data_IF_729306081397
#
_entry.id   IF_729306081397
#
_cell.length_a   1.000
_cell.length_b   1.000
_cell.length_c   1.000
_cell.angle_alpha   90.00
_cell.angle_beta   90.00
_cell.angle_gamma   90.00
#
_symmetry.space_group_name_H-M   'P 1'
#
loop_
_entity.id
_entity.type
_entity.pdbx_description
1 polymer ?
#
# COMPACT_ATOMS: atom_id res chain seq x y z
N UNK A 1 -18.93 -12.66 -8.06
CA UNK A 1 -18.53 -12.74 -9.39
C UNK A 1 -19.00 -13.82 -10.41
N UNK A 2 -19.65 -13.82 -11.12
CA UNK A 2 -19.97 -14.89 -11.93
C UNK A 2 -18.57 -15.62 -12.56
N UNK A 3 -18.23 -16.76 -12.91
CA UNK A 3 -17.06 -17.42 -13.32
C UNK A 3 -17.20 -16.68 -14.78
N UNK A 4 -18.24 -16.01 -15.38
CA UNK A 4 -17.77 -14.64 -16.45
C UNK A 4 -17.12 -13.78 -16.53
N UNK A 5 -16.82 -13.39 -15.29
CA UNK A 5 -15.98 -11.70 -15.05
C UNK A 5 -14.65 -12.51 -14.25
N UNK A 6 -14.15 -13.90 -14.52
CA UNK A 6 -13.11 -13.46 -13.74
C UNK A 6 -11.70 -12.92 -14.66
N UNK A 7 -11.15 -11.82 -13.51
CA UNK A 7 -9.73 -10.39 -14.27
C UNK A 7 -8.93 -11.68 -14.58
N UNK A 8 -8.69 -11.68 -15.60
CA UNK A 8 -7.08 -11.97 -16.36
C UNK A 8 -6.29 -11.20 -16.00
N UNK A 9 -6.41 -9.98 -16.71
CA UNK A 9 -5.01 -8.85 -16.31
C UNK A 9 -5.50 -7.58 -15.57
N UNK A 10 -4.46 -6.73 -14.74
CA UNK A 10 -4.56 -5.69 -14.34
C UNK A 10 -4.92 -4.03 -15.59
N UNK A 11 -5.54 -3.16 -14.99
CA UNK A 11 -5.76 -2.23 -15.80
C UNK A 11 -3.86 -1.56 -16.16
N UNK A 12 -3.82 -1.42 -15.31
CA UNK A 12 -2.07 -0.81 -15.98
C UNK A 12 -1.47 -1.14 -16.72
N UNK A 13 -1.48 -2.65 -16.98
CA UNK A 13 -0.80 -3.42 -17.30
C UNK A 13 -1.03 -4.14 -19.04
N UNK A 14 -2.41 -3.21 -19.19
CA UNK A 14 -2.31 -3.41 -20.99
C UNK A 14 -1.86 -2.76 -21.33
N UNK A 15 -1.03 -3.03 -22.88
CA UNK A 15 0.12 -2.71 -23.39
C UNK A 15 -0.27 -2.90 -25.19
N UNK A 16 0.63 -2.63 -25.90
CA UNK A 16 0.58 -2.51 -27.22
C UNK A 16 0.99 -4.00 -27.19
N UNK A 17 1.35 -5.17 -26.68
CA UNK A 17 1.77 -6.63 -26.59
C UNK A 17 0.21 -7.45 -26.48
N UNK A 18 -0.95 -7.24 -26.20
CA UNK A 18 -2.10 -7.24 -26.25
C UNK A 18 -3.10 -7.15 -26.83
N UNK A 19 -2.29 -6.17 -28.20
CA UNK A 19 -3.15 -5.70 -29.29
C UNK A 19 -4.14 -7.26 -30.06
N UNK A 20 -5.12 -7.30 -29.98
CA UNK A 20 -5.81 -8.30 -30.25
C UNK A 20 -6.52 -9.12 -29.56
N UNK A 21 -6.26 -8.91 -28.59
CA UNK A 21 -6.42 -9.97 -27.06
C UNK A 21 -7.65 -9.52 -26.55
N UNK A 22 -8.48 -10.58 -26.44
CA UNK A 22 -9.67 -11.02 -25.40
C UNK A 22 -9.55 -10.51 -23.77
N UNK A 23 -9.63 -9.36 -23.04
CA UNK A 23 -8.95 -9.32 -21.62
C UNK A 23 -10.35 -9.38 -20.86
N UNK A 24 -10.11 -9.65 -19.51
CA UNK A 24 -11.01 -9.28 -18.68
C UNK A 24 -10.57 -7.99 -17.49
N UNK A 25 -11.12 -6.90 -16.77
CA UNK A 25 -10.64 -6.32 -16.28
C UNK A 25 -11.75 -6.08 -15.64
N UNK A 26 -11.24 -5.94 -14.03
CA UNK A 26 -12.04 -5.12 -12.96
C UNK A 26 -10.96 -4.53 -12.14
N UNK A 27 -12.17 -3.14 -12.48
CA UNK A 27 -11.66 -2.27 -11.68
C UNK A 27 -13.12 -0.49 -10.91
N UNK A 28 -12.18 0.53 -10.97
CA UNK A 28 -13.50 1.12 -10.29
C UNK A 28 -13.32 2.30 -11.88
N UNK A 29 -14.36 2.93 -11.59
CA UNK A 29 -15.21 4.12 -12.84
C UNK A 29 -14.07 5.24 -12.69
N UNK A 30 -12.77 5.56 -12.53
CA UNK A 30 -12.11 6.66 -12.42
C UNK A 30 -12.66 8.17 -12.98
N UNK A 31 -12.83 8.15 -14.25
CA UNK A 31 -13.53 9.18 -15.63
C UNK A 31 -14.71 8.53 -16.27
N UNK A 32 -15.62 9.21 -16.27
CA UNK A 32 -16.53 8.41 -17.51
C UNK A 32 -16.64 9.85 -18.70
N UNK A 33 -16.46 9.99 -19.89
CA UNK A 33 -17.27 10.48 -21.21
C UNK A 33 -17.95 10.19 -21.91
N UNK A 34 -18.87 11.25 -22.61
CA UNK A 34 -19.45 10.56 -23.37
C UNK A 34 -19.88 11.54 -24.33
N UNK A 35 -19.60 10.86 -25.43
CA UNK A 35 -19.60 11.64 -26.93
C UNK A 35 -20.85 11.81 -27.64
N UNK A 36 -21.90 11.32 -27.56
CA UNK A 36 -23.45 11.08 -28.07
C UNK A 36 -23.46 9.71 -29.20
N UNK A 37 -22.18 8.84 -29.17
CA UNK A 37 -22.27 7.53 -30.09
C UNK A 37 -21.24 6.39 -29.12
N UNK A 38 -20.37 7.44 -28.82
CA UNK A 38 -19.16 6.37 -27.67
C UNK A 38 -19.08 6.74 -26.54
N UNK A 39 -19.35 5.98 -25.20
CA UNK A 39 -18.96 6.22 -23.89
C UNK A 39 -17.76 6.01 -23.54
N UNK A 40 -16.60 6.63 -23.28
CA UNK A 40 -15.14 6.11 -22.54
C UNK A 40 -14.90 6.20 -21.15
N UNK A 41 -14.86 5.09 -21.14
CA UNK A 41 -14.47 5.11 -19.33
C UNK A 41 -13.16 4.89 -19.17
N UNK A 42 -13.18 5.74 -17.98
CA UNK A 42 -11.26 5.55 -17.61
C UNK A 42 -11.27 4.58 -16.38
N UNK A 43 -11.05 3.17 -16.52
CA UNK A 43 -10.94 2.39 -15.33
C UNK A 43 -9.57 2.08 -14.69
N UNK A 44 -9.82 2.19 -13.37
CA UNK A 44 -8.73 2.39 -12.91
C UNK A 44 -8.64 1.34 -11.92
N UNK A 45 -7.60 0.72 -11.76
CA UNK A 45 -6.82 -0.60 -10.43
C UNK A 45 -5.49 0.20 -10.15
N UNK A 46 -4.78 -0.67 -9.22
CA UNK A 46 -3.96 -0.74 -8.17
C UNK A 46 -2.70 -0.61 -9.03
N UNK A 47 -2.41 -1.21 -10.53
CA UNK A 47 -1.71 -0.86 -11.67
C UNK A 47 -1.83 -0.06 -12.38
N UNK A 48 -2.92 0.80 -12.09
CA UNK A 48 -2.72 1.78 -12.79
C UNK A 48 -4.37 2.12 -13.82
N UNK A 49 -4.52 2.85 -15.05
CA UNK A 49 -5.95 3.44 -15.52
C UNK A 49 -5.82 2.47 -17.45
N UNK A 50 -6.70 2.11 -17.60
CA UNK A 50 -6.86 1.94 -19.05
C UNK A 50 -8.35 2.25 -19.09
N UNK A 51 -8.14 2.66 -20.61
CA UNK A 51 -9.37 3.42 -21.30
C UNK A 51 -10.60 2.18 -21.75
N UNK A 52 -11.53 2.45 -21.73
CA UNK A 52 -12.22 0.87 -22.14
C UNK A 52 -13.87 2.06 -22.91
N UNK A 53 -13.45 1.66 -23.89
CA UNK A 53 -15.07 2.24 -24.99
C UNK A 53 -15.93 1.47 -24.74
N UNK A 54 -17.23 1.72 -24.79
CA UNK A 54 -18.38 1.55 -24.98
C UNK A 54 -18.83 1.53 -26.70
N UNK A 55 -19.00 1.00 -27.72
CA UNK A 55 -19.80 1.08 -28.46
C UNK A 55 -20.65 0.61 -28.80
N UNK A 56 -22.24 0.73 -28.90
CA UNK A 56 -23.16 0.62 -29.17
C UNK A 56 -23.88 -0.56 -30.75
N UNK A 57 -22.63 -0.37 -31.40
CA UNK A 57 -22.81 -1.18 -32.90
C UNK A 57 -21.60 -2.78 -32.40
N UNK A 58 -21.14 -2.50 -31.35
CA UNK A 58 -20.58 -3.78 -30.76
C UNK A 58 -21.44 -4.11 -29.77
N UNK A 59 -22.03 -3.57 -28.67
CA UNK A 59 -23.05 -4.39 -27.58
C UNK A 59 -23.68 -2.81 -27.48
N UNK A 60 -25.20 -3.32 -27.89
CA UNK A 60 -25.41 -2.21 -26.93
C UNK A 60 -26.38 -2.30 -25.89
N UNK A 61 -26.38 -3.55 -25.34
CA UNK A 61 -26.79 -3.48 -23.57
C UNK A 61 -25.63 -2.76 -22.84
N UNK A 62 -24.22 -3.12 -23.09
CA UNK A 62 -23.46 -2.45 -22.47
C UNK A 62 -23.49 -0.80 -22.30
N UNK A 63 -23.43 -0.06 -23.52
CA UNK A 63 -23.90 0.88 -23.99
C UNK A 63 -24.61 1.74 -23.12
N UNK A 64 -26.16 0.74 -23.22
CA UNK A 64 -27.16 1.28 -22.63
C UNK A 64 -27.11 1.41 -20.43
N UNK A 65 -26.18 0.14 -20.33
CA UNK A 65 -25.70 0.15 -19.21
C UNK A 65 -24.63 1.03 -18.79
N UNK A 66 -23.93 1.70 -19.21
CA UNK A 66 -22.84 2.37 -19.28
C UNK A 66 -23.25 4.03 -19.00
N UNK A 67 -24.67 3.92 -19.61
CA UNK A 67 -25.26 5.13 -19.57
C UNK A 67 -25.60 5.72 -17.76
N UNK A 68 -26.33 4.67 -17.12
CA UNK A 68 -25.73 4.92 -15.53
C UNK A 68 -24.73 4.59 -14.59
N UNK A 69 -23.77 4.52 -15.36
CA UNK A 69 -22.39 4.57 -14.69
C UNK A 69 -22.06 6.06 -14.47
N UNK A 70 -21.62 6.21 -13.07
CA UNK A 70 -20.79 7.53 -12.23
C UNK A 70 -19.30 6.71 -11.97
N UNK A 71 -18.65 8.06 -11.10
CA UNK A 71 -17.63 8.02 -10.73
C UNK A 71 -17.43 7.04 -9.48
N UNK A 72 -16.56 5.95 -9.37
CA UNK A 72 -16.37 4.95 -8.00
C UNK A 72 -16.97 4.00 -8.44
N UNK A 73 -18.01 3.59 -9.28
CA UNK A 73 -18.90 2.30 -9.69
C UNK A 73 -17.25 1.37 -10.08
N UNK A 74 -18.24 0.11 -9.02
CA UNK A 74 -17.28 -0.71 -9.26
C UNK A 74 -17.52 -1.90 -10.41
N UNK A 75 -17.01 -2.22 -11.67
CA UNK A 75 -17.35 -2.98 -13.18
C UNK A 75 -16.33 -3.82 -13.11
N UNK A 76 -17.04 -4.75 -13.76
CA UNK A 76 -16.13 -5.56 -14.52
C UNK A 76 -16.51 -5.27 -16.40
N UNK A 77 -15.52 -6.18 -16.86
CA UNK A 77 -15.17 -5.34 -18.48
C UNK A 77 -14.58 -6.71 -18.93
N UNK A 78 -15.18 -7.21 -19.87
CA UNK A 78 -14.96 -8.07 -20.70
C UNK A 78 -14.41 -7.26 -22.28
N UNK A 79 -13.21 -7.39 -22.97
CA UNK A 79 -13.32 -6.75 -24.26
C UNK A 79 -11.83 -7.20 -25.11
N UNK A 80 -11.76 -6.13 -26.22
CA UNK A 80 -10.43 -6.59 -27.19
C UNK A 80 -10.05 -5.28 -27.10
N UNK A 81 -8.46 -5.60 -26.65
CA UNK A 81 -7.41 -4.80 -27.00
C UNK A 81 -7.74 -3.96 -28.10
N UNK A 82 -7.13 -2.65 -28.32
CA UNK A 82 -7.02 -2.14 -29.68
C UNK A 82 -6.09 -1.05 -29.75
N UNK A 83 -5.20 -0.76 -30.73
CA UNK A 83 -4.54 0.54 -30.41
C UNK A 83 -5.37 1.60 -30.69
N UNK A 84 -4.85 3.03 -29.97
CA UNK A 84 -5.62 4.14 -30.17
C UNK A 84 -5.38 4.48 -31.52
N UNK A 85 -5.78 5.53 -32.15
CA UNK A 85 -5.43 6.41 -33.42
C UNK A 85 -4.12 7.49 -32.86
N UNK A 86 -3.25 7.20 -33.61
CA UNK A 86 -2.39 7.96 -33.47
C UNK A 86 -1.98 9.86 -32.50
N UNK A 87 -3.35 10.16 -32.97
CA UNK A 87 -3.44 11.32 -32.67
C UNK A 87 -4.04 11.91 -31.31
N UNK A 88 -4.37 10.34 -31.01
CA UNK A 88 -5.28 10.14 -29.56
C UNK A 88 -4.30 8.93 -28.57
N UNK A 89 -3.14 8.56 -28.68
CA UNK A 89 -2.39 8.02 -27.61
C UNK A 89 -2.15 9.31 -26.71
N UNK A 90 -2.39 8.52 -25.39
CA UNK A 90 -2.30 9.27 -24.24
C UNK A 90 -0.35 9.50 -23.16
N UNK A 91 1.21 10.06 -23.58
CA UNK A 91 1.95 9.92 -23.11
C UNK A 91 2.07 9.80 -21.42
N UNK A 92 1.25 10.31 -20.97
CA UNK A 92 1.18 9.90 -19.19
C UNK A 92 0.83 8.95 -18.58
N UNK A 93 -0.03 7.87 -19.61
CA UNK A 93 -0.47 6.54 -19.09
C UNK A 93 0.13 5.74 -20.12
N UNK A 94 0.74 4.30 -19.05
CA UNK A 94 1.33 3.63 -19.60
C UNK A 94 0.85 2.84 -20.36
N UNK A 95 -1.06 2.44 -20.32
CA UNK A 95 -1.56 1.90 -21.05
C UNK A 95 -1.92 2.89 -22.67
N UNK A 96 -1.36 4.42 -22.41
CA UNK A 96 -1.95 5.37 -23.21
C UNK A 96 -2.08 5.47 -24.44
N UNK A 97 -1.13 4.34 -25.33
CA UNK A 97 -1.42 3.86 -26.76
C UNK A 97 -2.75 2.83 -26.97
N UNK A 98 -3.14 2.20 -26.00
CA UNK A 98 -4.04 1.58 -26.23
C UNK A 98 -5.69 1.38 -25.63
N UNK A 99 -6.37 1.03 -26.11
CA UNK A 99 -7.80 0.42 -25.63
C UNK A 99 -8.91 -0.02 -25.43
N UNK A 100 -9.56 -0.49 -24.37
CA UNK A 100 -10.41 -1.98 -24.90
C UNK A 100 -11.92 -0.91 -25.16
N UNK A 101 -12.05 -2.08 -26.51
CA UNK A 101 -13.57 -2.24 -26.50
C UNK A 101 -14.08 -3.06 -26.35
N UNK A 102 -15.52 -3.07 -25.51
CA UNK A 102 -16.12 -3.55 -24.21
C UNK A 102 -17.25 -4.75 -25.65
N UNK A 103 -16.77 -6.00 -25.15
CA UNK A 103 -18.21 -6.54 -25.46
C UNK A 103 -19.38 -6.76 -24.38
N UNK A 104 -18.81 -6.91 -22.98
CA UNK A 104 -19.71 -7.16 -21.82
C UNK A 104 -19.17 -6.27 -21.12
N UNK A 105 -19.84 -5.76 -19.93
CA UNK A 105 -20.00 -4.87 -19.02
C UNK A 105 -21.04 -5.87 -18.18
N UNK A 106 -20.31 -6.00 -16.50
CA UNK A 106 -21.31 -5.69 -15.47
C UNK A 106 -21.11 -4.93 -14.40
N UNK A 107 -21.82 -4.20 -13.84
CA UNK A 107 -21.77 -3.18 -12.37
C UNK A 107 -21.39 -3.88 -11.05
N UNK A 108 -20.37 -4.23 -11.23
CA UNK A 108 -20.20 -5.53 -9.54
C UNK A 108 -20.68 -4.46 -8.00
N UNK A 109 -20.68 -3.11 -8.14
CA UNK A 109 -20.78 -2.54 -7.13
C UNK A 109 -21.16 -1.22 -7.61
N UNK A 110 -22.15 -0.10 -7.52
CA UNK A 110 -22.64 1.33 -7.33
C UNK A 110 -22.19 1.89 -6.16
N UNK A 111 -21.93 3.40 -6.41
CA UNK A 111 -21.34 3.94 -5.58
C UNK A 111 -22.18 4.97 -5.11
N UNK A 112 -22.44 5.55 -4.31
CA UNK A 112 -22.98 7.25 -4.12
C UNK A 112 -21.47 8.07 -4.26
N UNK A 113 -21.78 9.28 -4.40
CA UNK A 113 -20.89 10.55 -4.71
C UNK A 113 -20.28 10.91 -3.74
N UNK A 114 -18.78 10.30 -3.76
CA UNK A 114 -17.76 10.79 -2.32
C UNK A 114 -17.50 12.16 -2.08
N UNK A 115 -17.14 12.33 -0.72
CA UNK A 115 -17.31 13.81 0.15
C UNK A 115 -16.01 14.26 -0.74
N UNK A 116 -14.43 13.50 -1.50
CA UNK A 116 -13.52 14.16 -2.22
C UNK A 116 -13.11 13.36 -3.42
N UNK A 117 -12.51 13.78 -4.58
CA UNK A 117 -11.55 12.66 -5.32
C UNK A 117 -10.64 12.47 -4.92
N UNK A 118 -9.94 11.31 -5.12
CA UNK A 118 -8.79 11.07 -5.08
C UNK A 118 -7.43 11.19 -6.14
N UNK A 119 -8.48 11.39 -7.63
CA UNK A 119 -8.01 11.30 -8.77
C UNK A 119 -7.86 12.99 -9.81
N UNK A 120 -8.71 13.59 -8.61
CA UNK A 120 -8.60 15.10 -8.91
C UNK A 120 -8.04 16.11 -8.11
N UNK A 121 -7.06 16.95 -8.79
CA UNK A 121 -6.46 17.36 -7.87
C UNK A 121 -7.17 18.66 -6.80
N UNK A 122 -7.03 19.22 -5.57
CA UNK A 122 -8.53 19.96 -4.60
C UNK A 122 -7.90 20.02 -3.21
N UNK A 123 -7.78 20.91 -2.91
CA UNK A 123 -7.48 21.00 -1.50
C UNK A 123 -8.12 20.37 -0.67
N UNK A 124 -8.32 19.07 0.63
CA UNK A 124 -9.19 18.44 1.21
C UNK A 124 -8.41 18.42 2.51
N UNK A 125 -9.04 18.90 3.54
CA UNK A 125 -8.69 18.89 4.80
C UNK A 125 -8.10 17.68 5.41
N UNK A 126 -7.08 17.57 6.17
CA UNK A 126 -6.66 16.12 6.79
C UNK A 126 -8.02 15.54 7.50
N UNK A 127 -8.78 16.13 8.66
CA UNK A 127 -9.62 15.67 9.11
C UNK A 127 -10.39 14.77 8.13
N UNK A 128 -10.96 15.45 7.09
CA UNK A 128 -11.55 14.61 6.21
C UNK A 128 -10.98 13.73 5.07
N UNK A 129 -9.74 13.20 5.51
CA UNK A 129 -8.84 12.33 4.40
C UNK A 129 -8.88 11.31 5.39
N UNK A 130 -8.77 11.41 6.81
CA UNK A 130 -8.70 10.99 7.64
C UNK A 130 -10.28 9.83 8.19
N UNK A 131 -11.27 10.72 8.08
CA UNK A 131 -12.68 10.10 8.08
C UNK A 131 -12.98 9.22 6.88
N UNK A 132 -12.44 9.24 6.18
CA UNK A 132 -12.62 9.07 4.40
C UNK A 132 -11.27 8.33 4.19
N UNK A 133 -10.80 7.72 5.37
CA UNK A 133 -9.11 7.25 4.83
C UNK A 133 -8.98 5.82 3.61
N UNK A 134 -10.16 4.68 3.78
CA UNK A 134 -10.05 3.97 2.97
C UNK A 134 -10.65 4.60 1.02
N UNK A 135 -10.89 5.69 1.03
CA UNK A 135 -11.24 6.40 0.03
C UNK A 135 -10.10 7.30 -0.29
N UNK A 136 -9.26 7.86 0.32
CA UNK A 136 -8.00 8.31 0.28
C UNK A 136 -6.46 7.17 0.29
N UNK A 137 -6.59 6.08 0.71
CA UNK A 137 -5.62 5.82 0.17
C UNK A 137 -5.79 4.76 -1.04
N UNK A 138 -6.95 5.17 -2.24
CA UNK A 138 -6.87 4.95 -3.07
C UNK A 138 -6.10 5.67 -4.14
N UNK A 139 -5.41 7.00 -3.38
CA UNK A 139 -4.92 7.80 -4.27
C UNK A 139 -3.33 7.35 -4.46
N UNK A 140 -2.75 8.27 -5.85
CA UNK A 140 -1.31 7.51 -5.45
C UNK A 140 -0.58 7.66 -5.21
N UNK A 141 -0.50 9.07 -4.58
CA UNK A 141 0.62 9.52 -3.38
C UNK A 141 0.57 7.99 -1.94
N UNK A 142 -0.66 7.80 -1.73
CA UNK A 142 -0.61 6.54 -0.76
C UNK A 142 -0.29 5.65 -0.57
N UNK A 143 -0.95 5.28 -2.03
CA UNK A 143 -0.66 3.42 -2.51
C UNK A 143 1.25 3.82 -2.65
N UNK A 144 1.97 4.23 -3.27
CA UNK A 144 3.30 4.47 -3.41
C UNK A 144 3.94 4.81 -1.80
N UNK A 145 3.43 5.27 -0.69
CA UNK A 145 4.21 5.63 0.22
C UNK A 145 3.89 3.77 1.07
N UNK A 146 2.85 3.23 0.98
CA UNK A 146 2.73 1.92 1.72
C UNK A 146 3.13 1.09 0.73
N UNK A 147 3.58 0.77 -0.40
CA UNK A 147 4.41 0.06 -1.39
C UNK A 147 5.53 0.48 -0.61
N UNK A 148 6.68 1.94 -0.77
CA UNK A 148 7.70 2.09 -0.43
C UNK A 148 8.24 1.57 1.07
N UNK A 149 6.71 1.67 1.84
CA UNK A 149 7.10 1.07 3.49
C UNK A 149 6.91 -0.67 3.32
N UNK A 150 6.51 -1.07 2.75
CA UNK A 150 6.34 -2.69 2.42
C UNK A 150 8.09 -2.82 1.69
N UNK A 151 8.46 -2.17 1.31
CA UNK A 151 10.05 -2.41 0.79
C UNK A 151 10.75 -2.17 1.34
N UNK A 152 10.57 -1.10 2.49
CA UNK A 152 12.04 -0.92 3.65
C UNK A 152 11.51 -1.85 4.52
N UNK A 153 10.69 -2.49 4.75
CA UNK A 153 11.00 -3.94 5.72
C UNK A 153 10.90 -5.31 5.02
N UNK A 154 10.62 -5.36 3.80
CA UNK A 154 11.18 -6.19 3.01
C UNK A 154 12.58 -6.62 3.10
N UNK A 155 13.21 -4.76 2.49
CA UNK A 155 14.95 -5.17 2.18
C UNK A 155 15.74 -5.36 3.56
N UNK A 156 15.10 -4.84 5.00
CA UNK A 156 15.37 -4.55 6.05
C UNK A 156 15.66 -5.96 6.60
N UNK A 157 14.45 -6.84 6.59
CA UNK A 157 14.18 -8.40 6.55
C UNK A 157 15.38 -9.34 6.24
N UNK A 158 15.78 -9.03 4.30
CA UNK A 158 16.95 -9.80 3.70
C UNK A 158 17.75 -9.25 4.25
N UNK A 159 18.43 -8.18 4.88
CA UNK A 159 19.63 -8.00 4.83
C UNK A 159 19.77 -8.83 6.58
N UNK A 160 18.89 -8.76 7.41
CA UNK A 160 18.87 -9.07 8.40
C UNK A 160 19.17 -10.64 8.73
N UNK A 161 18.16 -10.97 7.68
CA UNK A 161 18.32 -12.23 7.26
C UNK A 161 19.97 -12.98 6.21
N UNK A 162 20.20 -12.32 5.61
CA UNK A 162 21.44 -12.65 5.26
C UNK A 162 22.53 -12.56 6.23
N UNK A 163 22.55 -11.79 7.26
CA UNK A 163 23.29 -11.60 9.00
C UNK A 163 22.98 -12.71 9.88
N UNK A 164 22.23 -13.46 9.44
CA UNK A 164 21.66 -14.71 10.23
C UNK A 164 21.06 -14.22 11.42
N UNK A 165 20.23 -13.07 11.06
CA UNK A 165 19.37 -13.01 12.24
C UNK A 165 17.69 -13.59 12.33
N UNK A 166 17.77 -14.03 13.34
CA UNK A 166 16.09 -14.23 13.67
C UNK A 166 15.22 -13.81 13.99
N UNK A 167 13.82 -13.74 13.29
CA UNK A 167 12.73 -13.07 13.50
C UNK A 167 11.68 -13.43 14.91
N UNK A 168 11.60 -12.93 15.64
CA UNK A 168 10.81 -13.34 17.39
C UNK A 168 10.23 -12.83 17.26
N UNK A 169 8.84 -13.07 18.07
CA UNK A 169 7.76 -12.20 18.18
C UNK A 169 7.92 -12.12 19.71
N UNK A 170 7.82 -10.98 20.09
CA UNK A 170 7.72 -10.49 21.63
C UNK A 170 6.20 -10.23 22.39
N UNK A 171 5.66 -10.98 23.62
CA UNK A 171 4.76 -10.57 24.01
C UNK A 171 4.16 -8.64 24.32
N UNK A 172 3.15 -8.99 23.67
CA UNK A 172 2.26 -7.07 23.89
C UNK A 172 1.62 -6.91 25.64
N UNK A 173 1.47 -7.78 25.66
CA UNK A 173 1.21 -7.93 27.40
C UNK A 173 1.94 -7.86 28.22
N UNK A 174 2.47 -6.69 28.96
CA UNK A 174 3.84 -6.65 29.69
C UNK A 174 3.21 -6.50 30.76
N UNK A 175 4.47 -6.50 31.77
CA UNK A 175 4.06 -5.77 33.11
C UNK A 175 4.58 -4.50 32.78
N UNK A 176 3.67 -3.50 33.54
CA UNK A 176 4.43 -2.08 33.74
C UNK A 176 5.60 -1.88 34.11
N UNK A 177 6.47 -0.99 33.67
CA UNK A 177 7.47 -0.80 33.69
C UNK A 177 8.17 0.76 34.18
N UNK A 178 8.36 1.40 34.79
CA UNK A 178 8.67 2.71 35.30
C UNK A 178 9.80 3.24 34.32
N UNK A 179 9.64 2.96 32.97
CA UNK A 179 10.41 4.11 32.02
C UNK A 179 9.83 5.12 31.37
N UNK A 180 10.44 5.31 30.95
CA UNK A 180 10.64 7.60 30.44
C UNK A 180 9.11 7.73 29.90
N UNK A 181 8.55 7.32 29.54
CA UNK A 181 7.00 7.54 28.99
C UNK A 181 6.25 6.61 30.18
N UNK A 182 4.93 7.04 29.73
CA UNK A 182 3.61 6.75 30.94
C UNK A 182 3.01 4.99 29.71
N UNK A 183 2.71 4.25 30.43
CA UNK A 183 2.37 3.26 29.71
C UNK A 183 0.85 3.22 29.50
N UNK A 184 0.36 2.68 28.24
CA UNK A 184 -1.45 1.93 28.09
C UNK A 184 -1.57 0.71 28.97
N UNK A 185 -2.00 0.86 29.90
CA UNK A 185 -2.80 -0.29 30.41
C UNK A 185 -4.31 -0.93 30.30
N UNK A 186 -4.23 -2.52 29.90
CA UNK A 186 -4.68 -3.20 29.84
C UNK A 186 -5.69 -4.04 31.06
N UNK A 187 -6.74 -3.77 31.21
CA UNK A 187 -7.82 -4.16 32.65
C UNK A 187 -7.87 -6.30 32.75
N UNK A 188 -6.93 -6.59 33.14
CA UNK A 188 -7.23 -8.29 33.45
C UNK A 188 -8.65 -8.46 33.83
N UNK A 189 -9.06 -9.21 33.26
CA UNK A 189 -10.47 -9.68 33.82
C UNK A 189 -10.55 -10.73 34.85
N UNK A 190 -9.02 -11.29 34.79
CA UNK A 190 -9.41 -12.99 35.00
C UNK A 190 -8.45 -12.85 36.78
N UNK A 191 -7.73 -11.13 37.15
CA UNK A 191 -7.10 -10.81 37.63
C UNK A 191 -7.61 -9.34 38.59
N UNK A 192 -8.86 -9.75 38.91
CA UNK A 192 -9.55 -8.39 39.63
C UNK A 192 -8.29 -7.51 40.19
N UNK A 193 -8.28 -5.81 39.41
CA UNK A 193 -7.19 -5.04 39.98
C UNK A 193 -5.45 -4.75 39.49
N UNK A 194 -5.53 -6.16 39.05
CA UNK A 194 -4.19 -6.20 38.18
C UNK A 194 -4.31 -6.05 36.32
N UNK A 195 -3.12 -4.95 36.08
CA UNK A 195 -3.45 -4.43 34.69
C UNK A 195 -2.25 -4.73 33.87
N UNK A 196 -2.26 -5.14 32.95
CA UNK A 196 -1.09 -5.38 31.86
C UNK A 196 -0.45 -3.87 31.27
N UNK A 197 0.66 -3.60 30.57
CA UNK A 197 0.64 -2.42 30.01
C UNK A 197 1.84 -3.24 28.62
N UNK A 198 1.10 -2.32 27.80
CA UNK A 198 1.58 -2.23 26.58
C UNK A 198 3.40 -1.95 26.24
N UNK A 199 4.23 -2.68 25.69
CA UNK A 199 5.15 -2.22 25.89
C UNK A 199 5.77 -0.74 25.13
N UNK A 200 6.67 -0.01 25.46
CA UNK A 200 6.84 1.05 24.83
C UNK A 200 8.16 0.67 24.26
N UNK A 201 8.53 -0.97 24.02
CA UNK A 201 10.05 -1.40 23.22
C UNK A 201 9.99 -2.85 23.77
N UNK A 202 10.74 -3.38 22.67
CA UNK A 202 10.62 -5.05 23.23
C UNK A 202 12.13 -5.31 24.25
N UNK A 203 12.95 -3.86 24.56
CA UNK A 203 14.23 -3.96 25.55
C UNK A 203 13.92 -5.10 26.50
N UNK A 204 13.52 -5.31 27.38
CA UNK A 204 14.19 -6.53 28.19
C UNK A 204 13.18 -8.05 27.30
N UNK A 205 12.59 -8.34 26.68
CA UNK A 205 12.96 -9.38 25.88
C UNK A 205 14.04 -9.88 24.75
N UNK A 206 14.35 -8.77 24.66
CA UNK A 206 15.78 -8.86 23.42
C UNK A 206 17.24 -9.39 24.42
N UNK A 207 17.06 -8.62 25.53
CA UNK A 207 17.77 -8.95 26.18
C UNK A 207 17.84 -10.46 27.18
N UNK A 208 16.81 -10.49 27.29
CA UNK A 208 16.83 -12.25 28.11
C UNK A 208 16.81 -13.21 26.49
N UNK A 209 16.53 -12.97 25.29
CA UNK A 209 17.22 -13.45 24.16
C UNK A 209 18.15 -13.59 24.33
N UNK A 210 19.13 -12.70 24.22
CA UNK A 210 20.66 -12.36 24.30
C UNK A 210 21.17 -14.03 25.21
N UNK A 211 20.83 -13.44 26.55
CA UNK A 211 20.35 -14.49 27.90
C UNK A 211 20.49 -15.95 27.64
N UNK A 212 19.67 -16.65 26.63
CA UNK A 212 19.36 -17.47 26.40
C UNK A 212 19.79 -17.71 25.26
N UNK A 213 20.81 -17.25 24.76
CA UNK A 213 21.65 -18.00 23.79
C UNK A 213 21.02 -17.31 21.92
N UNK A 214 20.02 -16.88 22.25
CA UNK A 214 19.54 -16.23 20.58
C UNK A 214 20.51 -15.60 20.38
N UNK A 215 22.14 -15.75 19.60
CA UNK A 215 23.23 -14.83 19.34
C UNK A 215 22.44 -13.49 18.55
N UNK A 216 21.30 -13.80 17.38
CA UNK A 216 21.05 -12.17 16.56
C UNK A 216 19.32 -12.58 16.53
N UNK A 217 18.69 -11.57 17.17
CA UNK A 217 17.38 -11.49 17.44
C UNK A 217 16.83 -9.97 16.66
N UNK A 218 15.48 -10.13 15.64
CA UNK A 218 15.16 -8.95 15.02
C UNK A 218 13.86 -9.16 15.17
N UNK A 219 13.27 -8.07 15.27
CA UNK A 219 11.76 -7.74 15.39
C UNK A 219 11.29 -6.40 14.57
N UNK A 220 10.21 -6.37 13.48
CA UNK A 220 9.56 -5.55 13.44
C UNK A 220 8.41 -5.19 14.03
N UNK A 221 8.14 -4.26 15.09
CA UNK A 221 7.55 -4.54 16.28
C UNK A 221 6.76 -3.07 16.52
N UNK A 222 5.52 -3.11 16.91
CA UNK A 222 4.33 -2.15 17.26
C UNK A 222 4.62 -2.16 18.81
N UNK A 223 5.01 -0.24 18.98
CA UNK A 223 5.47 0.20 20.57
C UNK A 223 4.55 1.47 20.62
N UNK A 224 4.15 1.19 21.68
CA UNK A 224 2.95 1.85 22.47
C UNK A 224 3.73 3.12 23.52
N UNK A 225 3.32 4.52 23.54
CA UNK A 225 3.69 5.17 24.14
C UNK A 225 2.73 6.51 24.64
N UNK A 226 2.59 6.83 26.15
CA UNK A 226 1.16 7.41 26.23
C UNK A 226 1.81 8.79 26.90
N UNK A 227 2.28 9.78 25.41
CA UNK A 227 2.95 10.62 25.79
C UNK A 227 2.09 11.64 25.33
N UNK A 228 2.32 13.22 25.52
CA UNK A 228 1.72 14.70 24.77
C UNK A 228 1.83 14.10 23.58
N UNK A 229 0.79 14.38 22.58
CA UNK A 229 0.61 14.30 21.33
C UNK A 229 0.97 15.42 20.69
N UNK A 230 2.56 15.56 19.87
CA UNK A 230 2.86 16.62 19.40
C UNK A 230 2.80 16.26 17.49
N UNK A 231 2.94 17.24 16.55
CA UNK A 231 2.60 17.24 15.44
C UNK A 231 3.41 15.86 14.50
N UNK A 232 4.08 15.43 14.90
CA UNK A 232 4.19 13.61 14.17
C UNK A 232 4.28 12.61 15.54
N UNK A 233 3.96 12.61 16.29
CA UNK A 233 3.76 11.22 17.77
C UNK A 233 2.54 10.81 17.47
N UNK A 234 2.61 9.86 17.03
CA UNK A 234 1.03 8.44 17.33
C UNK A 234 1.22 7.86 18.38
N UNK A 235 0.12 7.24 18.97
CA UNK A 235 -0.03 6.39 20.80
C UNK A 235 0.70 5.21 20.06
N UNK A 236 0.70 4.60 18.75
CA UNK A 236 1.42 3.38 18.42
C UNK A 236 2.08 3.89 17.15
N UNK A 237 3.26 2.96 17.29
CA UNK A 237 4.38 3.41 16.16
C UNK A 237 5.32 2.22 15.88
N UNK A 238 5.95 2.20 14.91
CA UNK A 238 6.64 0.76 14.76
C UNK A 238 8.16 1.04 14.76
N UNK A 239 8.81 0.12 15.18
CA UNK A 239 10.60 -0.16 15.16
C UNK A 239 10.86 -1.37 14.54
N UNK A 240 12.13 -1.07 13.62
CA UNK A 240 13.04 -2.24 13.42
C UNK A 240 13.80 -2.18 14.24
N UNK A 241 13.74 -3.10 15.59
CA UNK A 241 14.31 -3.82 16.51
C UNK A 241 15.09 -5.06 16.74
N UNK A 242 16.64 -4.73 16.93
CA UNK A 242 17.49 -6.11 16.76
C UNK A 242 18.49 -5.74 18.08
N UNK A 243 18.95 -6.89 18.23
CA UNK A 243 20.05 -7.27 19.50
C UNK A 243 20.95 -8.24 18.94
N UNK A 244 22.34 -8.26 19.04
CA UNK A 244 23.52 -9.13 18.60
C UNK A 244 24.12 -9.87 20.05
N UNK A 245 24.63 -10.44 20.07
CA UNK A 245 25.10 -10.96 21.25
C UNK A 245 26.61 -11.05 20.89
N UNK A 246 27.66 -10.56 21.64
CA UNK A 246 29.11 -10.78 21.26
C UNK A 246 29.44 -9.80 20.34
N UNK A 247 29.22 -8.49 20.05
CA UNK A 247 29.15 -7.82 19.17
C UNK A 247 29.58 -6.41 19.80
N UNK A 248 30.54 -5.31 18.64
CA UNK A 248 30.89 -4.36 18.88
C UNK A 248 30.34 -2.95 18.31
N UNK A 249 30.46 -2.08 18.54
CA UNK A 249 29.71 -0.80 18.06
C UNK A 249 30.39 -0.70 16.69
N UNK A 250 31.00 -0.92 16.00
CA UNK A 250 31.99 -1.21 14.86
C UNK A 250 30.87 -2.37 13.97
N UNK A 251 30.81 -3.07 14.39
CA UNK A 251 30.09 -4.33 14.14
C UNK A 251 28.69 -3.73 13.20
N UNK A 252 27.86 -3.18 14.81
CA UNK A 252 26.75 -2.84 14.42
C UNK A 252 26.47 -1.49 13.95
N UNK A 253 27.62 -0.59 13.60
CA UNK A 253 27.41 0.60 12.19
C UNK A 253 26.84 -0.07 11.19
N UNK A 254 28.48 -1.09 11.10
CA UNK A 254 28.19 -1.64 9.63
C UNK A 254 27.10 -1.98 9.09
N UNK A 255 26.39 -3.07 9.97
CA UNK A 255 25.33 -3.50 9.39
C UNK A 255 24.04 -2.58 9.14
N UNK A 256 23.60 -1.56 9.81
CA UNK A 256 23.21 -0.59 9.88
C UNK A 256 22.98 0.14 8.95
N UNK A 257 24.02 0.87 8.33
CA UNK A 257 24.83 1.54 7.10
C UNK A 257 24.10 0.63 5.80
N UNK A 258 24.76 -0.40 6.32
CA UNK A 258 24.27 -1.73 4.61
C UNK A 258 22.64 -1.06 4.77
N UNK A 259 22.34 -1.26 6.06
CA UNK A 259 20.29 -1.70 6.09
C UNK A 259 20.01 -0.53 5.19
N UNK A 260 20.76 0.81 5.51
CA UNK A 260 20.31 2.34 5.33
C UNK A 260 20.76 2.41 4.15
N UNK A 261 21.86 2.05 3.57
CA UNK A 261 22.12 1.83 1.93
C UNK A 261 21.33 1.26 0.93
N UNK A 262 20.90 -0.32 1.16
CA UNK A 262 20.41 -0.89 0.49
C UNK A 262 19.03 0.04 0.77
N UNK A 263 18.37 0.36 1.29
CA UNK A 263 16.96 0.92 1.46
C UNK A 263 16.71 2.15 0.85
N UNK A 264 17.51 2.75 1.03
CA UNK A 264 17.49 3.88 0.15
C UNK A 264 17.95 3.96 -1.65
N UNK A 265 18.88 2.96 -1.61
CA UNK A 265 19.02 2.70 -3.35
C UNK A 265 17.69 2.29 -3.51
N UNK A 266 17.32 0.90 -3.09
CA UNK A 266 15.76 0.07 -3.45
C UNK A 266 14.97 0.88 -3.98
N UNK A 267 14.65 1.56 -2.86
CA UNK A 267 13.19 2.30 -2.75
C UNK A 267 13.39 3.56 -3.17
N UNK A 268 14.22 4.46 -3.34
CA UNK A 268 14.61 5.99 -4.34
C UNK A 268 15.61 6.26 -5.04
N UNK A 269 16.58 4.97 -5.30
CA UNK A 269 17.60 5.40 -6.75
C UNK A 269 18.73 6.02 -5.53
N UNK A 270 18.14 6.20 -4.28
CA UNK A 270 19.54 7.02 -3.90
C UNK A 270 20.88 6.12 -3.21
N UNK A 271 22.55 6.75 -3.85
CA UNK A 271 23.17 5.77 -3.60
C UNK A 271 24.29 6.97 -2.26
N UNK A 272 24.00 6.37 -1.42
CA UNK A 272 24.69 6.94 0.20
C UNK A 272 25.94 5.90 -0.19
N UNK A 273 26.93 6.73 0.23
CA UNK A 273 28.80 6.64 0.74
C UNK A 273 28.81 6.11 2.26
N UNK A 274 28.82 4.84 2.38
CA UNK A 274 29.65 4.54 3.48
C UNK A 274 30.79 4.32 3.68
N UNK A 275 31.16 4.07 5.41
CA UNK A 275 30.84 4.56 6.26
C UNK A 275 30.42 6.22 6.12
N UNK A 276 29.55 6.04 6.89
CA UNK A 276 28.53 7.69 7.24
C UNK A 276 29.23 8.60 8.30
N UNK A 277 29.45 9.81 8.07
CA UNK A 277 30.59 10.46 8.82
C UNK A 277 29.57 10.78 10.61
N UNK A 278 30.58 9.92 11.24
CA UNK A 278 30.16 10.72 12.69
C UNK A 278 30.16 11.96 12.77
N UNK A 279 29.21 12.85 13.46
CA UNK A 279 29.51 14.24 13.37
C UNK A 279 29.72 14.63 15.11
#
# INVERSE_FOLDING_TARGET
>A
MTKKFKRTHYCGEISEKLIDTTVTLCGWVQGRRDHGGLIFIDLWDKAGTVQVVLNPQIDKLSHEHAQSLRGNFVIAVIGKVRARPDNMCNPKLASGKVEVYTDDLSILNKSKTPPFSVWEDGEVSEAIRLKYRYLDLRGGGLQRNMRTRYEVTRIARNILHQHRFMEVETPLLTKSTPEVARDYLVPSRLNPHKFYALPQSPQLFKQILMVAGMDRYFQITKCFRDEDLRMDRQPEFTQIDMEMSFADEAELFALVEEMIAAILKETMGINIQTPIQIL
#
